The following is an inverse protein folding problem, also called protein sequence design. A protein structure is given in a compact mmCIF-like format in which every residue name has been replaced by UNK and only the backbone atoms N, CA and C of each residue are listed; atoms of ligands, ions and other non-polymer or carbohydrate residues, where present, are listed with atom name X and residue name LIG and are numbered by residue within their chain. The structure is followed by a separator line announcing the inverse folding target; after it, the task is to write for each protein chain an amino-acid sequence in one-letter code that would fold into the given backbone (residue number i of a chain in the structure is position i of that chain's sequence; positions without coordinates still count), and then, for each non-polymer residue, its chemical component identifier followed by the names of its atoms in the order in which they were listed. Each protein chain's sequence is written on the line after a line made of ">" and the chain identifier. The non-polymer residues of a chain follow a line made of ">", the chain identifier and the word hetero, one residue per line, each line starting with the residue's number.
data_IF_024979299987
#
_entry.id   IF_024979299987
#
_cell.length_a   1.000
_cell.length_b   1.000
_cell.length_c   1.000
_cell.angle_alpha   90.00
_cell.angle_beta   90.00
_cell.angle_gamma   90.00
#
_symmetry.space_group_name_H-M   'P 1'
#
loop_
_entity.id
_entity.type
_entity.pdbx_description
1 polymer ?
#
# COMPACT_ATOMS: atom_id res chain seq x y z
N UNK A 1 -6.63 17.01 -6.40
CA UNK A 1 -7.25 15.81 -6.85
C UNK A 1 -7.29 15.14 -5.84
N UNK A 2 -8.62 14.60 -5.48
CA UNK A 2 -8.89 13.87 -4.66
C UNK A 2 -9.13 11.94 -5.18
N UNK A 3 -8.63 11.11 -4.65
CA UNK A 3 -8.93 9.43 -4.61
C UNK A 3 -9.04 8.94 -3.95
N UNK A 4 -9.93 7.83 -4.22
CA UNK A 4 -10.30 6.57 -3.04
C UNK A 4 -9.09 5.39 -3.15
N UNK A 5 -8.53 5.63 -1.66
CA UNK A 5 -7.40 4.55 -1.81
C UNK A 5 -7.79 3.45 -0.29
N UNK A 6 -6.98 2.03 -0.91
CA UNK A 6 -7.12 1.44 -0.14
C UNK A 6 -5.98 1.07 0.84
N UNK A 7 -6.09 0.62 2.26
CA UNK A 7 -4.87 -0.17 2.61
C UNK A 7 -5.54 -1.61 3.05
N UNK A 8 -4.68 -2.40 2.89
CA UNK A 8 -4.90 -3.91 3.49
C UNK A 8 -3.91 -4.05 4.97
N UNK A 9 -4.63 -4.41 5.57
CA UNK A 9 -3.98 -5.22 7.24
C UNK A 9 -3.16 -6.13 6.65
N UNK A 10 -2.39 -6.44 6.52
CA UNK A 10 -1.61 -8.02 6.16
C UNK A 10 -1.40 -9.15 7.50
N UNK A 11 -1.64 -8.44 9.08
CA UNK A 11 -1.27 -8.82 9.77
C UNK A 11 -2.52 -9.18 10.53
N UNK A 12 -3.90 -9.31 9.70
CA UNK A 12 -5.01 -10.06 10.37
C UNK A 12 -5.66 -10.69 9.11
N UNK A 13 -4.79 -10.84 7.98
CA UNK A 13 -4.98 -11.40 6.61
C UNK A 13 -4.60 -13.18 6.85
N UNK A 14 -5.85 -13.93 6.91
CA UNK A 14 -5.38 -15.07 7.52
C UNK A 14 -5.20 -16.42 6.08
N UNK A 15 -5.07 -15.58 4.77
CA UNK A 15 -4.84 -15.92 3.86
C UNK A 15 -6.12 -16.41 3.28
N UNK A 16 -7.59 -16.40 3.54
CA UNK A 16 -8.32 -17.16 3.13
C UNK A 16 -8.61 -16.72 1.31
N UNK A 17 -9.32 -18.09 0.46
CA UNK A 17 -9.57 -17.70 -0.99
C UNK A 17 -10.42 -17.21 -0.97
N UNK A 18 -11.24 -16.12 -0.62
CA UNK A 18 -12.31 -15.38 -0.63
C UNK A 18 -12.29 -14.20 -1.36
N UNK A 19 -11.12 -13.82 -1.64
CA UNK A 19 -10.42 -12.53 -2.22
C UNK A 19 -9.88 -13.18 -3.65
N UNK A 20 -9.39 -14.56 -3.85
CA UNK A 20 -9.56 -15.02 -5.12
C UNK A 20 -10.48 -15.49 -5.99
N UNK A 21 -11.30 -15.56 -5.35
CA UNK A 21 -12.34 -16.66 -5.87
C UNK A 21 -13.32 -15.33 -6.27
N UNK A 22 -13.46 -14.28 -5.90
CA UNK A 22 -13.98 -12.79 -5.88
C UNK A 22 -13.39 -11.95 -7.29
N UNK A 23 -12.27 -12.70 -7.61
CA UNK A 23 -11.61 -11.26 -8.83
C UNK A 23 -11.65 -13.13 -9.67
N UNK A 24 -11.69 -12.45 -10.88
CA UNK A 24 -11.02 -13.35 -12.00
C UNK A 24 -9.65 -13.36 -12.12
N UNK A 25 -9.06 -14.11 -12.34
CA UNK A 25 -7.68 -14.49 -12.36
C UNK A 25 -7.28 -13.32 -13.89
N UNK A 26 -7.13 -12.37 -13.08
CA UNK A 26 -5.82 -11.04 -14.11
C UNK A 26 -4.67 -11.63 -14.91
N UNK A 27 -4.95 -11.97 -15.84
CA UNK A 27 -3.80 -11.95 -17.00
C UNK A 27 -2.52 -11.24 -16.60
N UNK A 28 -1.43 -11.76 -16.42
CA UNK A 28 -0.32 -11.40 -15.75
C UNK A 28 0.53 -10.88 -17.08
N UNK A 29 -0.45 -9.52 -17.31
CA UNK A 29 0.51 -9.04 -18.40
C UNK A 29 1.55 -8.80 -18.55
N UNK A 30 2.79 -8.60 -20.09
CA UNK A 30 4.25 -8.57 -19.48
C UNK A 30 4.75 -7.03 -18.87
N UNK A 31 5.34 -7.23 -18.12
CA UNK A 31 6.14 -6.33 -17.37
C UNK A 31 5.99 -5.32 -17.12
N UNK A 32 5.07 -4.81 -15.86
CA UNK A 32 3.89 -3.51 -16.17
C UNK A 32 5.36 -2.39 -15.72
N UNK A 33 4.75 -1.13 -15.19
CA UNK A 33 5.76 -0.15 -14.76
C UNK A 33 6.56 0.15 -15.85
N UNK A 34 7.39 1.76 -15.25
CA UNK A 34 8.14 2.27 -16.16
C UNK A 34 9.30 2.41 -15.74
N UNK A 35 10.28 2.44 -16.72
CA UNK A 35 11.84 2.89 -17.03
C UNK A 35 12.46 4.50 -16.86
N UNK A 36 12.73 4.71 -15.71
CA UNK A 36 13.57 6.01 -15.81
C UNK A 36 15.02 6.06 -16.60
N UNK A 37 15.12 6.72 -17.89
CA UNK A 37 15.89 7.14 -18.69
C UNK A 37 17.01 8.06 -18.10
N UNK A 38 18.35 7.75 -18.43
CA UNK A 38 19.75 8.71 -18.39
C UNK A 38 19.13 9.88 -18.34
N UNK A 39 18.76 10.51 -19.46
CA UNK A 39 17.77 12.16 -19.40
C UNK A 39 17.04 12.37 -18.73
N UNK A 40 16.16 11.15 -17.72
CA UNK A 40 14.99 11.90 -16.80
C UNK A 40 13.72 11.47 -17.32
N UNK A 41 13.73 10.92 -18.23
CA UNK A 41 12.48 10.75 -19.28
C UNK A 41 11.85 9.38 -18.65
N UNK A 42 10.45 8.76 -18.10
CA UNK A 42 9.75 7.26 -18.19
C UNK A 42 9.39 6.70 -19.39
N UNK A 43 9.60 5.95 -19.59
CA UNK A 43 9.38 5.00 -20.94
C UNK A 43 8.83 3.87 -20.24
N UNK A 44 7.54 3.49 -20.30
CA UNK A 44 6.73 1.70 -20.55
C UNK A 44 8.07 0.72 -20.52
N UNK A 45 8.57 0.42 -19.01
CA UNK A 45 9.30 -1.09 -19.75
C UNK A 45 8.79 -2.15 -20.67
N UNK A 46 7.41 -1.93 -20.83
CA UNK A 46 7.03 -2.57 -21.94
C UNK A 46 7.28 -2.40 -23.22
N UNK A 47 8.16 -1.03 -23.79
CA UNK A 47 8.45 -0.39 -24.68
C UNK A 47 7.34 -0.04 -25.48
N UNK A 48 7.87 0.89 -26.64
CA UNK A 48 6.78 2.07 -27.21
C UNK A 48 5.81 1.13 -28.00
N UNK A 49 4.99 2.10 -28.66
CA UNK A 49 3.26 1.11 -29.07
C UNK A 49 3.79 0.28 -29.94
N UNK A 50 5.06 0.47 -31.13
CA UNK A 50 5.11 -0.41 -32.25
C UNK A 50 6.04 -1.54 -31.67
N UNK A 51 6.66 -1.40 -30.71
CA UNK A 51 7.11 -2.51 -30.10
C UNK A 51 6.49 -3.77 -29.11
N UNK A 52 5.37 -2.71 -28.59
CA UNK A 52 4.20 -3.43 -27.85
C UNK A 52 3.25 -4.55 -29.12
N UNK A 53 3.26 -3.88 -30.59
CA UNK A 53 2.42 -4.27 -31.31
C UNK A 53 3.28 -5.61 -31.73
N UNK A 54 4.47 -5.13 -32.44
CA UNK A 54 5.42 -6.61 -32.79
C UNK A 54 5.59 -7.57 -31.91
N UNK A 55 5.51 -7.43 -30.29
CA UNK A 55 5.14 -8.89 -29.19
C UNK A 55 4.59 -9.47 -29.51
N UNK A 56 2.88 -8.47 -29.19
CA UNK A 56 1.61 -8.97 -29.45
C UNK A 56 1.63 -9.94 -30.76
N UNK A 57 2.32 -9.65 -31.88
CA UNK A 57 2.39 -10.46 -33.03
C UNK A 57 3.26 -11.01 -33.34
N UNK A 58 4.42 -11.54 -32.44
CA UNK A 58 5.44 -11.99 -32.56
C UNK A 58 5.74 -12.81 -31.76
N UNK A 59 5.15 -13.19 -30.02
CA UNK A 59 5.15 -13.81 -29.22
C UNK A 59 3.64 -14.32 -28.67
N UNK A 60 2.99 -14.99 -29.13
CA UNK A 60 1.57 -15.62 -28.90
C UNK A 60 1.41 -16.10 -27.14
N UNK A 61 2.76 -17.12 -27.05
CA UNK A 61 2.90 -18.11 -25.65
C UNK A 61 3.19 -16.76 -24.58
N UNK A 62 3.51 -15.65 -24.86
CA UNK A 62 3.82 -14.72 -23.39
C UNK A 62 2.83 -14.16 -23.30
N UNK A 63 1.33 -14.63 -24.04
CA UNK A 63 0.43 -14.43 -23.00
C UNK A 63 0.30 -14.96 -22.01
N UNK A 64 -0.51 -14.19 -20.34
CA UNK A 64 -0.44 -14.96 -19.76
C UNK A 64 -2.08 -16.04 -19.93
N UNK A 65 -1.72 -17.13 -19.88
CA UNK A 65 -2.53 -18.06 -19.47
C UNK A 65 -3.45 -18.17 -18.91
N UNK A 66 -4.38 -18.61 -18.41
CA UNK A 66 -5.50 -18.19 -16.95
C UNK A 66 -4.60 -19.12 -16.45
N UNK A 67 -4.30 -18.80 -14.92
CA UNK A 67 -3.63 -20.08 -14.20
C UNK A 67 -4.20 -21.14 -13.90
N UNK A 68 -3.49 -22.21 -14.44
CA UNK A 68 -4.30 -23.60 -14.01
C UNK A 68 -4.53 -23.51 -12.57
N UNK A 69 -5.41 -24.02 -12.38
CA UNK A 69 -5.43 -24.07 -10.16
C UNK A 69 -4.46 -24.92 -10.11
N UNK A 70 -3.65 -24.45 -8.82
CA UNK A 70 -2.74 -24.90 -8.39
C UNK A 70 -3.31 -26.21 -7.89
N UNK A 71 -2.37 -27.42 -8.15
CA UNK A 71 -2.44 -29.00 -8.75
C UNK A 71 -2.48 -29.57 -6.82
N UNK A 72 -3.63 -29.37 -5.62
CA UNK A 72 -3.22 -30.01 -4.55
C UNK A 72 -2.02 -30.65 -4.11
N UNK A 73 -1.45 -29.79 -3.86
CA UNK A 73 -0.52 -30.57 -3.19
C UNK A 73 -0.55 -32.11 -2.01
N UNK A 74 -0.10 -33.31 -2.09
CA UNK A 74 -0.60 -34.14 -0.71
C UNK A 74 0.37 -33.88 0.42
N UNK A 75 -0.34 -33.33 1.67
CA UNK A 75 -0.15 -33.24 2.76
C UNK A 75 1.38 -34.19 3.39
N UNK A 76 2.73 -33.36 3.64
CA UNK A 76 3.74 -34.26 4.26
C UNK A 76 5.28 -34.30 3.50
N UNK A 77 5.58 -32.95 2.59
CA UNK A 77 6.80 -33.18 1.62
C UNK A 77 7.28 -31.66 2.57
N UNK A 78 8.55 -31.85 3.25
CA UNK A 78 9.51 -30.46 3.53
C UNK A 78 10.35 -30.29 2.67
N UNK A 79 10.33 -28.85 2.42
CA UNK A 79 10.99 -28.39 0.93
C UNK A 79 12.23 -27.85 1.54
N UNK A 80 13.55 -28.06 1.14
CA UNK A 80 14.67 -27.51 1.05
C UNK A 80 14.76 -26.02 1.33
N UNK A 81 16.12 -25.46 2.02
CA UNK A 81 16.18 -24.09 2.03
C UNK A 81 15.95 -23.11 0.77
N UNK A 82 15.92 -23.57 -0.42
CA UNK A 82 15.91 -22.80 -1.72
C UNK A 82 14.45 -22.12 -1.74
N UNK A 83 13.99 -23.17 -1.24
CA UNK A 83 12.10 -23.12 -1.30
C UNK A 83 11.72 -22.29 -0.47
N UNK A 84 12.35 -21.69 0.58
CA UNK A 84 12.18 -20.61 1.66
C UNK A 84 12.11 -19.09 1.05
N UNK A 85 12.48 -18.95 -0.18
CA UNK A 85 12.62 -17.76 -0.85
C UNK A 85 10.83 -17.72 -1.38
N UNK A 86 10.63 -19.22 -2.39
CA UNK A 86 9.44 -19.85 -2.85
C UNK A 86 8.41 -19.31 -1.66
N UNK A 87 8.60 -19.41 -0.42
CA UNK A 87 7.66 -19.67 0.61
C UNK A 87 6.93 -18.49 1.31
N UNK A 88 7.93 -17.68 1.34
CA UNK A 88 7.84 -15.73 1.36
C UNK A 88 6.54 -15.53 0.40
N UNK A 89 7.37 -15.42 -0.86
CA UNK A 89 6.53 -14.74 -1.73
C UNK A 89 5.38 -15.95 -1.81
N UNK A 90 4.80 -17.10 -1.45
CA UNK A 90 3.84 -18.00 -1.35
C UNK A 90 2.93 -17.66 -0.11
N UNK A 91 3.68 -17.22 1.03
CA UNK A 91 2.79 -16.65 2.25
C UNK A 91 2.13 -14.99 1.88
N UNK A 92 2.73 -14.38 0.88
CA UNK A 92 2.38 -13.61 0.31
C UNK A 92 1.43 -13.26 -0.92
N UNK A 93 1.87 -13.80 -1.26
CA UNK A 93 0.80 -14.78 -2.93
C UNK A 93 -0.44 -14.50 -2.78
N UNK A 94 -0.89 -15.01 -2.10
CA UNK A 94 -2.55 -15.16 -1.39
C UNK A 94 -3.05 -13.26 -1.50
N UNK A 95 -2.45 -12.43 -0.46
CA UNK A 95 -2.69 -11.50 -0.12
C UNK A 95 -2.50 -10.37 -1.11
N UNK A 96 -1.57 -10.21 -1.59
CA UNK A 96 -0.95 -9.33 -2.83
C UNK A 96 -1.70 -9.66 -4.17
N UNK A 97 -2.73 -9.73 -3.84
CA UNK A 97 -4.23 -9.92 -4.71
C UNK A 97 -3.40 -9.27 -6.42
N UNK A 98 -3.80 -9.90 -7.93
CA UNK A 98 -3.61 -9.02 -9.15
C UNK A 98 -4.64 -8.46 -9.42
N UNK A 99 -5.05 -7.40 -8.65
CA UNK A 99 -6.45 -6.38 -8.39
C UNK A 99 -5.57 -5.05 -8.99
N UNK A 100 -6.14 -4.46 -9.58
CA UNK A 100 -5.97 -3.13 -9.93
C UNK A 100 -5.36 -2.41 -8.80
N UNK A 101 -4.28 -1.62 -9.08
CA UNK A 101 -3.76 -1.05 -7.63
C UNK A 101 -4.20 0.98 -7.79
N UNK A 102 -4.84 0.98 -9.02
CA UNK A 102 -5.37 2.27 -9.13
C UNK A 102 -3.96 3.50 -9.17
N UNK A 103 -3.21 3.20 -9.52
CA UNK A 103 -2.00 4.16 -9.63
C UNK A 103 -2.23 5.39 -10.12
N UNK A 104 -1.44 6.19 -9.22
CA UNK A 104 -1.35 7.37 -10.09
C UNK A 104 -0.69 8.20 -11.26
N UNK A 105 0.12 7.36 -11.03
CA UNK A 105 1.15 7.39 -12.96
C UNK A 105 0.83 5.89 -14.04
N UNK A 106 -0.32 5.18 -14.45
CA UNK A 106 -0.83 3.83 -14.46
C UNK A 106 0.34 3.93 -15.98
N UNK A 107 0.84 2.44 -15.56
CA UNK A 107 1.38 2.03 -16.76
C UNK A 107 1.20 1.48 -18.05
N UNK A 108 -0.55 1.00 -17.79
CA UNK A 108 -1.30 0.62 -18.28
C UNK A 108 -1.95 0.93 -19.58
N UNK A 109 -1.51 2.61 -19.71
CA UNK A 109 -2.09 3.18 -20.75
C UNK A 109 -3.32 3.97 -20.91
N UNK A 110 -4.34 3.67 -19.56
CA UNK A 110 -5.69 4.36 -19.33
C UNK A 110 -5.55 5.81 -18.72
N UNK A 111 -5.97 6.74 -18.46
CA UNK A 111 -5.80 7.83 -18.09
C UNK A 111 -6.71 7.21 -16.99
N UNK A 112 -6.37 8.21 -16.19
CA UNK A 112 -7.58 7.62 -14.55
C UNK A 112 -9.23 9.21 -15.44
N UNK A 113 -10.36 8.65 -14.81
CA UNK A 113 -10.87 7.29 -14.09
C UNK A 113 -10.74 5.72 -15.11
N UNK A 114 -10.45 5.08 -14.27
CA UNK A 114 -10.04 3.75 -15.31
C UNK A 114 -11.79 3.05 -15.03
N UNK A 115 -12.35 2.83 -16.37
CA UNK A 115 -13.70 2.17 -16.58
C UNK A 115 -13.59 2.60 -18.41
N UNK A 116 -14.97 1.58 -18.38
CA UNK A 116 -15.16 0.22 -18.96
C UNK A 116 -14.07 -0.37 -19.64
N UNK A 117 -13.55 -1.78 -19.59
CA UNK A 117 -12.59 -2.16 -20.45
C UNK A 117 -11.16 -2.57 -19.94
N UNK A 118 -11.04 -2.15 -19.08
CA UNK A 118 -9.21 -2.23 -18.37
C UNK A 118 -9.41 -3.76 -17.93
N UNK A 119 -7.65 -4.54 -18.05
CA UNK A 119 -7.89 -5.77 -18.13
C UNK A 119 -7.27 -6.17 -16.91
N UNK A 120 -7.43 -5.22 -15.49
CA UNK A 120 -7.54 -5.92 -14.22
C UNK A 120 -8.61 -5.35 -13.55
N UNK A 121 -9.63 -6.65 -13.22
CA UNK A 121 -10.96 -6.07 -12.21
C UNK A 121 -9.95 -5.44 -11.18
N UNK A 122 -10.85 -4.33 -10.55
CA UNK A 122 -11.27 -3.67 -9.03
C UNK A 122 -10.83 -4.92 -8.03
N UNK A 123 -10.13 -4.91 -7.00
CA UNK A 123 -10.57 -5.78 -6.03
C UNK A 123 -11.95 -5.30 -6.01
N UNK A 124 -12.55 -6.47 -5.90
CA UNK A 124 -13.74 -6.15 -4.89
C UNK A 124 -13.86 -7.05 -4.19
N UNK A 125 -13.74 -6.04 -2.54
CA UNK A 125 -13.92 -6.70 -1.72
C UNK A 125 -14.71 -7.70 -1.45
N UNK A 126 -14.48 -9.39 -1.07
CA UNK A 126 -15.64 -10.11 -0.90
C UNK A 126 -16.57 -9.42 -0.07
N UNK A 127 -17.95 -9.82 -0.30
CA UNK A 127 -18.86 -9.38 0.79
C UNK A 127 -18.65 -9.83 2.28
N UNK A 128 -17.75 -10.68 2.22
CA UNK A 128 -17.36 -11.47 3.95
C UNK A 128 -15.48 -11.90 3.64
N UNK A 129 -15.27 -10.80 4.10
CA UNK A 129 -13.81 -11.23 4.44
C UNK A 129 -13.44 -11.24 5.49
N UNK A 130 -12.22 -12.19 6.07
CA UNK A 130 -12.65 -12.94 7.37
C UNK A 130 -11.69 -12.12 7.81
N UNK A 131 -10.74 -11.60 7.22
CA UNK A 131 -9.55 -10.82 8.12
C UNK A 131 -10.08 -9.40 8.39
N UNK A 132 -11.26 -9.49 8.04
CA UNK A 132 -11.93 -7.86 8.18
C UNK A 132 -12.06 -7.09 6.91
N UNK A 133 -12.96 -6.15 6.50
CA UNK A 133 -13.09 -5.23 5.86
C UNK A 133 -11.84 -4.30 5.55
N UNK A 134 -11.21 -3.96 4.38
CA UNK A 134 -9.62 -3.09 4.11
C UNK A 134 -10.41 -1.98 4.30
N UNK A 135 -9.65 -0.86 4.67
CA UNK A 135 -9.58 0.47 5.14
C UNK A 135 -9.85 0.87 3.53
N UNK A 136 -10.89 2.22 3.05
CA UNK A 136 -10.96 2.74 2.60
C UNK A 136 -11.40 4.29 2.56
N UNK A 137 -10.50 5.12 2.10
CA UNK A 137 -10.68 6.42 2.37
C UNK A 137 -10.37 7.24 1.47
N UNK A 138 -10.76 8.50 1.00
CA UNK A 138 -10.46 9.94 0.44
C UNK A 138 -8.72 9.41 0.49
N UNK A 139 -8.13 10.31 -0.21
CA UNK A 139 -6.87 11.07 -0.17
C UNK A 139 -6.77 12.25 -1.21
N UNK A 140 -5.97 13.12 -0.49
CA UNK A 140 -6.47 14.33 -1.24
C UNK A 140 -4.27 14.57 -2.18
N UNK A 141 -4.62 14.40 -3.49
CA UNK A 141 -3.21 14.94 -4.25
C UNK A 141 -2.98 15.67 -5.08
N UNK A 142 -1.49 16.38 -4.83
CA UNK A 142 -1.17 17.04 -6.07
C UNK A 142 -0.93 16.45 -7.15
N UNK A 143 -1.60 16.71 -8.26
CA UNK A 143 -1.25 15.77 -9.56
C UNK A 143 -0.51 16.38 -10.59
N UNK A 144 0.01 17.38 -10.31
CA UNK A 144 1.41 18.19 -11.05
C UNK A 144 2.44 17.80 -10.13
N UNK A 145 2.64 17.04 -9.24
CA UNK A 145 3.88 16.54 -8.33
C UNK A 145 3.79 15.14 -8.58
N UNK A 146 3.14 14.65 -9.10
CA UNK A 146 2.77 13.10 -9.63
C UNK A 146 4.04 12.28 -10.56
N UNK A 147 4.19 13.43 -11.58
CA UNK A 147 5.16 13.00 -12.66
C UNK A 147 6.65 13.20 -11.93
N UNK A 148 6.77 14.33 -11.21
CA UNK A 148 8.04 14.75 -10.67
C UNK A 148 8.35 13.58 -9.37
N UNK A 149 7.40 12.78 -8.55
CA UNK A 149 7.44 11.74 -7.88
C UNK A 149 8.22 10.86 -8.57
N UNK A 150 7.20 10.19 -9.54
CA UNK A 150 7.16 9.04 -10.29
C UNK A 150 9.08 9.05 -10.89
N UNK A 151 9.30 10.21 -11.30
CA UNK A 151 10.83 10.29 -11.64
C UNK A 151 11.78 10.14 -10.81
N UNK A 152 11.53 10.41 -9.53
CA UNK A 152 12.81 9.75 -8.53
C UNK A 152 14.20 9.17 -8.93
N UNK A 153 15.32 9.91 -8.68
CA UNK A 153 16.62 9.49 -9.32
C UNK A 153 16.51 8.15 -9.03
N UNK A 154 16.33 7.33 -7.19
CA UNK A 154 16.79 6.61 -6.64
C UNK A 154 15.44 5.82 -6.44
N UNK A 155 15.21 4.30 -6.76
CA UNK A 155 13.82 3.90 -6.48
C UNK A 155 13.53 3.57 -4.86
N UNK A 156 14.59 3.45 -3.98
CA UNK A 156 14.29 3.92 -2.67
C UNK A 156 13.61 5.08 -1.99
N UNK A 157 13.93 6.33 -3.22
CA UNK A 157 13.16 7.22 -2.78
C UNK A 157 11.76 7.49 -3.32
N UNK A 158 11.39 6.88 -3.98
CA UNK A 158 9.82 6.48 -5.07
C UNK A 158 8.93 6.46 -3.23
N UNK A 159 9.11 6.23 -2.41
CA UNK A 159 7.97 5.70 -0.98
C UNK A 159 8.22 7.15 -0.52
N UNK A 160 9.03 7.97 -0.10
CA UNK A 160 8.91 9.27 0.14
C UNK A 160 8.62 10.27 -0.63
N UNK A 161 8.91 9.77 -1.91
CA UNK A 161 8.48 11.24 -3.16
C UNK A 161 6.84 10.74 -3.26
N UNK A 162 6.13 9.43 -3.25
CA UNK A 162 4.87 9.28 -3.15
C UNK A 162 4.52 9.82 -2.33
N UNK A 163 5.09 9.86 -0.75
CA UNK A 163 4.17 10.53 0.43
C UNK A 163 4.45 11.80 0.44
N UNK A 164 4.77 13.00 -0.39
CA UNK A 164 5.17 14.15 -0.75
C UNK A 164 4.34 14.80 -1.56
N UNK A 165 3.76 13.54 -2.23
CA UNK A 165 2.20 14.05 -3.32
C UNK A 165 0.69 14.25 -2.35
N UNK A 166 0.72 13.45 -0.95
CA UNK A 166 -0.48 13.84 -0.53
C UNK A 166 -0.60 14.54 -0.08
N UNK A 167 -1.25 15.30 -0.16
CA UNK A 167 -1.95 16.87 1.15
C UNK A 167 -2.37 16.59 2.22
N UNK A 168 -2.44 17.20 2.81
CA UNK A 168 -3.25 17.34 4.52
C UNK A 168 -4.56 18.05 4.10
N UNK A 169 -5.87 17.47 4.00
CA UNK A 169 -6.93 18.12 4.68
C UNK A 169 -7.46 19.04 5.29
N UNK A 170 -6.62 18.67 6.74
CA UNK A 170 -6.11 20.01 7.76
C UNK A 170 -5.55 21.06 7.43
N UNK A 171 -5.15 21.47 6.05
CA UNK A 171 -4.00 22.83 6.02
C UNK A 171 -5.18 23.71 5.20
N UNK A 172 -5.11 24.97 6.07
CA UNK A 172 -5.91 26.16 5.11
C UNK A 172 -5.67 26.03 3.82
N UNK A 173 -4.47 25.98 3.54
CA UNK A 173 -4.08 26.63 1.89
C UNK A 173 -4.73 25.11 1.11
N UNK A 174 -4.35 24.04 1.09
CA UNK A 174 -5.14 22.87 0.79
C UNK A 174 -6.72 22.85 0.51
N UNK A 175 -7.50 23.53 1.72
CA UNK A 175 -8.89 23.55 1.62
C UNK A 175 -9.14 24.96 0.93
N UNK A 176 -8.50 25.81 0.66
CA UNK A 176 -8.79 26.89 -0.46
C UNK A 176 -8.98 26.60 -1.88
N UNK A 177 -7.60 25.76 -2.03
CA UNK A 177 -7.70 25.17 -3.05
C UNK A 177 -8.20 24.04 -3.60
N UNK A 178 -9.09 23.30 -2.65
CA UNK A 178 -10.02 22.21 -2.95
C UNK A 178 -11.13 22.83 -3.24
N UNK A 179 -12.18 24.39 -2.76
CA UNK A 179 -12.81 25.11 -3.10
C UNK A 179 -12.76 25.59 -4.38
N UNK A 180 -11.32 26.17 -4.87
CA UNK A 180 -11.22 26.64 -5.96
C UNK A 180 -11.10 26.09 -7.35
N UNK A 181 -10.66 24.13 -7.04
CA UNK A 181 -10.84 23.79 -8.09
C UNK A 181 -12.41 22.76 -7.73
N UNK A 182 -13.22 22.93 -7.29
CA UNK A 182 -14.61 22.59 -6.78
C UNK A 182 -14.94 21.10 -6.60
N UNK A 183 -13.75 20.55 -5.45
CA UNK A 183 -13.66 19.56 -4.64
C UNK A 183 -14.82 19.66 -3.94
N UNK A 184 -16.32 18.72 -4.23
CA UNK A 184 -17.50 18.79 -3.07
C UNK A 184 -16.66 18.69 -1.83
N UNK A 185 -17.53 19.38 -1.14
CA UNK A 185 -17.46 19.49 0.65
C UNK A 185 -17.43 17.84 1.33
N UNK A 186 -18.76 16.65 1.02
CA UNK A 186 -18.25 15.60 0.98
C UNK A 186 -17.10 14.96 1.33
N UNK A 187 -16.26 15.62 -0.37
CA UNK A 187 -15.21 14.30 -0.04
C UNK A 187 -14.33 14.84 0.06
N UNK A 188 -13.99 16.53 0.81
CA UNK A 188 -13.55 17.22 1.35
C UNK A 188 -13.58 16.58 3.23
N UNK A 189 -14.56 16.66 3.78
CA UNK A 189 -15.31 15.89 5.23
C UNK A 189 -14.93 14.22 5.16
N UNK A 190 -15.19 13.72 4.00
CA UNK A 190 -14.06 12.06 3.94
C UNK A 190 -12.90 11.81 3.96
N UNK A 191 -11.94 12.69 3.41
CA UNK A 191 -10.83 12.93 3.07
C UNK A 191 -9.92 13.44 4.57
N UNK A 192 -10.98 13.92 5.37
CA UNK A 192 -10.60 14.52 6.87
C UNK A 192 -10.19 13.03 7.53
N UNK A 193 -11.70 12.54 7.71
CA UNK A 193 -11.59 11.23 8.43
C UNK A 193 -11.07 10.23 7.65
N UNK A 194 -10.39 10.17 6.51
CA UNK A 194 -9.86 9.04 5.92
C UNK A 194 -9.11 7.81 7.10
N UNK A 195 -9.38 6.89 7.19
CA UNK A 195 -8.84 6.12 7.68
C UNK A 195 -7.38 6.09 7.02
N UNK A 196 -7.38 5.50 5.77
CA UNK A 196 -6.17 4.98 4.79
C UNK A 196 -5.16 6.42 5.01
N UNK A 197 -5.47 7.72 4.80
CA UNK A 197 -4.71 8.47 5.63
C UNK A 197 -3.99 8.90 6.67
N UNK A 198 -4.54 8.36 7.45
CA UNK A 198 -4.07 7.80 9.44
C UNK A 198 -3.02 7.16 8.95
N UNK A 199 -3.90 5.72 8.51
CA UNK A 199 -2.67 4.69 8.18
C UNK A 199 -1.34 4.98 7.25
N UNK A 200 -1.42 5.85 6.21
CA UNK A 200 -0.25 6.06 5.30
C UNK A 200 0.68 7.32 5.74
N UNK A 201 -0.04 8.40 6.05
CA UNK A 201 0.55 9.77 6.48
C UNK A 201 1.15 10.32 7.97
N UNK A 202 -0.33 9.69 8.77
CA UNK A 202 -0.27 10.11 10.02
C UNK A 202 0.58 9.25 11.09
N UNK A 203 0.32 7.90 10.54
CA UNK A 203 0.90 6.82 11.36
C UNK A 203 2.40 6.35 10.72
N UNK A 204 1.74 6.38 9.45
CA UNK A 204 3.04 5.61 8.37
C UNK A 204 3.38 4.56 8.77
N UNK A 205 2.01 3.42 9.20
CA UNK A 205 2.22 1.98 9.02
C UNK A 205 1.67 1.17 7.68
N UNK A 206 1.68 2.10 7.22
CA UNK A 206 1.02 1.31 5.43
C UNK A 206 1.91 2.09 4.60
N UNK A 207 1.94 0.81 3.73
CA UNK A 207 3.61 0.92 2.68
C UNK A 207 2.80 0.37 1.29
N UNK A 208 3.70 1.07 0.24
CA UNK A 208 2.60 0.73 -1.58
C UNK A 208 3.77 -0.41 -1.60
N UNK A 209 2.99 -1.11 -2.21
CA UNK A 209 3.63 -2.52 -3.37
C UNK A 209 4.31 -2.04 -4.48
N UNK A 210 5.66 -2.76 -4.51
CA UNK A 210 6.21 -2.11 -5.68
C UNK A 210 6.38 -0.97 -6.13
N UNK A 211 7.03 -0.43 -5.47
CA UNK A 211 7.38 1.21 -5.61
C UNK A 211 8.13 1.60 -6.78
N UNK A 212 9.32 0.37 -7.27
CA UNK A 212 9.91 0.80 -8.16
C UNK A 212 9.83 -0.12 -9.79
N UNK A 213 8.03 0.01 -10.04
CA UNK A 213 7.06 0.46 -10.76
C UNK A 213 6.76 1.34 -11.13
N UNK A 214 7.27 2.70 -10.24
CA UNK A 214 6.89 4.07 -10.73
C UNK A 214 5.33 4.16 -10.97
N UNK A 215 4.43 3.35 -10.50
CA UNK A 215 3.39 4.00 -11.03
C UNK A 215 2.44 4.44 -9.79
N UNK A 216 3.68 4.39 -8.69
CA UNK A 216 2.60 5.43 -7.65
C UNK A 216 1.20 4.69 -7.07
N UNK A 217 0.78 3.51 -6.68
CA UNK A 217 0.38 2.73 -6.26
C UNK A 217 -0.85 3.54 -5.10
N UNK A 218 -2.22 3.08 -5.38
CA UNK A 218 -2.84 3.52 -4.36
C UNK A 218 -3.84 1.99 -3.71
N UNK A 219 -3.05 1.53 -3.92
CA UNK A 219 -3.78 0.05 -3.07
C UNK A 219 -2.49 -0.15 -2.01
N UNK A 220 -2.07 -0.08 -0.90
CA UNK A 220 -0.96 -0.06 0.48
C UNK A 220 -1.10 -1.12 1.11
N UNK A 221 -0.08 -1.50 1.85
CA UNK A 221 -0.24 -2.66 2.76
C UNK A 221 0.20 -2.28 4.22
N UNK A 222 -0.10 -2.60 5.20
CA UNK A 222 0.20 -2.73 6.69
C UNK A 222 0.90 -4.03 7.19
N UNK A 223 2.61 -4.41 6.77
CA UNK A 223 2.83 -5.36 6.89
C UNK A 223 2.75 -5.87 8.05
N UNK A 224 2.76 -7.49 8.32
CA UNK A 224 2.45 -8.61 9.09
C UNK A 224 3.91 -8.24 10.22
N UNK A 225 3.28 -8.40 11.25
CA UNK A 225 4.15 -8.76 13.24
C UNK A 225 4.04 -10.48 12.95
N UNK A 226 4.73 -10.78 11.64
CA UNK A 226 5.21 -12.53 11.67
C UNK A 226 5.20 -13.29 13.10
N UNK A 227 4.75 -14.14 13.45
CA UNK A 227 4.63 -14.50 14.88
C UNK A 227 6.21 -14.63 15.64
N UNK A 228 6.28 -13.63 16.61
CA UNK A 228 7.11 -13.18 17.17
C UNK A 228 7.41 -14.46 18.02
N UNK A 229 8.36 -14.96 17.64
CA UNK A 229 8.66 -16.64 18.53
C UNK A 229 9.28 -16.37 19.73
N UNK A 230 8.67 -15.86 20.75
CA UNK A 230 8.85 -15.95 22.28
C UNK A 230 10.54 -15.72 22.67
N UNK A 231 10.33 -14.61 22.26
CA UNK A 231 11.77 -13.97 22.61
C UNK A 231 11.19 -12.35 23.70
N UNK A 232 9.54 -12.61 23.47
CA UNK A 232 9.32 -11.25 24.64
C UNK A 232 8.91 -12.36 26.43
N UNK A 233 9.08 -13.60 26.72
CA UNK A 233 9.21 -14.48 27.99
C UNK A 233 10.22 -13.87 28.92
N UNK A 234 11.53 -13.42 27.81
CA UNK A 234 12.65 -13.97 28.73
C UNK A 234 13.15 -11.73 29.24
N UNK A 235 12.70 -11.10 28.62
CA UNK A 235 13.18 -9.85 28.71
C UNK A 235 12.63 -9.03 29.69
N UNK A 236 12.33 -9.22 30.52
CA UNK A 236 11.43 -8.27 31.14
C UNK A 236 12.60 -7.26 32.13
N UNK A 237 12.29 -5.61 31.61
CA UNK A 237 12.57 -4.51 32.08
C UNK A 237 13.59 -3.74 31.30
N UNK A 238 13.96 -3.59 29.95
CA UNK A 238 14.53 -2.40 29.19
C UNK A 238 13.89 -2.15 27.64
N UNK A 239 13.81 -0.84 27.45
CA UNK A 239 13.09 -0.75 26.14
C UNK A 239 13.47 -1.31 25.25
N UNK A 240 14.84 -1.79 25.14
CA UNK A 240 15.75 -2.33 24.05
C UNK A 240 15.43 -3.82 23.47
N UNK A 241 14.61 -4.50 24.73
CA UNK A 241 14.26 -5.90 24.54
C UNK A 241 12.74 -5.86 23.11
N UNK A 242 12.32 -4.63 22.91
CA UNK A 242 11.04 -4.69 22.27
C UNK A 242 11.57 -4.51 20.85
N UNK A 243 12.28 -3.32 19.99
CA UNK A 243 13.05 -3.47 19.19
C UNK A 243 13.83 -3.97 18.56
N UNK A 244 14.61 -4.90 19.49
CA UNK A 244 15.54 -6.28 19.39
C UNK A 244 14.39 -7.56 18.81
N UNK A 245 13.67 -7.36 18.84
CA UNK A 245 12.32 -8.16 18.26
C UNK A 245 12.60 -8.02 17.25
N UNK A 246 12.28 -7.00 16.62
CA UNK A 246 11.61 -6.79 14.94
C UNK A 246 12.99 -7.05 14.41
N UNK A 247 13.97 -7.33 14.55
CA UNK A 247 15.25 -8.10 14.22
C UNK A 247 15.20 -9.63 14.21
N UNK A 248 14.41 -10.18 15.48
CA UNK A 248 13.91 -11.79 15.52
C UNK A 248 12.59 -12.04 14.35
N UNK A 249 12.22 -11.59 13.65
CA UNK A 249 10.75 -12.15 12.86
C UNK A 249 11.13 -13.37 11.85
N UNK A 250 10.46 -13.96 11.80
CA UNK A 250 10.53 -15.26 11.31
C UNK A 250 10.46 -15.03 10.00
N UNK A 251 10.03 -13.47 9.74
CA UNK A 251 10.37 -13.28 8.10
C UNK A 251 11.32 -12.14 8.34
N UNK A 252 12.28 -12.59 7.39
CA UNK A 252 13.66 -11.04 7.30
C UNK A 252 12.83 -9.52 7.11
N UNK A 253 13.39 -8.52 7.20
CA UNK A 253 12.97 -7.98 6.74
C UNK A 253 13.17 -7.29 5.49
N UNK A 254 14.49 -7.67 4.80
CA UNK A 254 14.97 -7.43 3.53
C UNK A 254 13.76 -8.28 2.12
N UNK A 255 13.24 -9.27 3.64
CA UNK A 255 11.99 -9.57 2.17
C UNK A 255 11.22 -9.02 1.94
N UNK A 256 10.46 -8.33 3.08
CA UNK A 256 9.56 -7.10 3.05
C UNK A 256 9.92 -5.85 2.16
N UNK A 257 11.32 -5.80 2.47
CA UNK A 257 11.41 -4.68 1.78
C UNK A 257 11.81 -4.65 0.18
N UNK A 258 11.88 -5.70 0.02
CA UNK A 258 11.82 -6.24 -1.38
C UNK A 258 10.81 -5.53 -2.18
N UNK A 259 9.72 -6.02 -1.77
CA UNK A 259 8.10 -6.02 -2.09
C UNK A 259 7.99 -4.62 -1.95
N UNK A 260 8.02 -3.84 -0.53
CA UNK A 260 7.31 -2.72 0.23
C UNK A 260 8.02 -1.68 -0.53
N UNK A 261 9.29 -1.19 -0.45
CA UNK A 261 10.07 -0.12 -0.65
C UNK A 261 11.22 -0.04 -1.45
N UNK A 262 11.44 -0.76 -2.47
CA UNK A 262 12.03 -1.41 -2.95
C UNK A 262 13.67 -1.60 -2.66
N UNK A 263 13.55 -2.67 -1.60
CA UNK A 263 14.87 -3.04 -0.79
C UNK A 263 15.45 -2.08 0.26
N UNK A 264 14.68 -1.03 0.61
CA UNK A 264 15.08 -0.03 1.41
C UNK A 264 14.50 -0.57 3.13
N UNK A 265 15.49 -0.80 3.75
CA UNK A 265 14.72 -1.64 4.95
C UNK A 265 14.28 -0.67 6.09
N UNK A 266 14.43 0.59 6.12
CA UNK A 266 14.64 0.93 7.15
C UNK A 266 12.88 1.73 7.42
N UNK A 267 12.16 2.14 5.99
CA UNK A 267 10.59 2.27 6.09
C UNK A 267 9.45 0.92 6.67
N UNK A 268 10.12 0.08 6.33
CA UNK A 268 9.64 -1.44 6.74
C UNK A 268 9.66 -1.93 8.34
N UNK A 269 10.88 -1.14 8.84
CA UNK A 269 11.41 -1.53 10.20
C UNK A 269 10.66 -0.60 10.75
N UNK A 270 10.64 0.51 10.54
CA UNK A 270 10.13 1.61 11.29
C UNK A 270 8.38 1.41 11.34
N UNK A 271 7.90 1.06 9.98
CA UNK A 271 6.41 0.57 10.50
C UNK A 271 6.27 -0.78 11.45
N UNK A 272 6.97 -1.38 11.61
CA UNK A 272 6.72 -2.96 12.33
C UNK A 272 6.88 -2.21 13.75
N UNK A 273 7.99 -1.37 13.83
CA UNK A 273 8.50 -0.88 15.25
C UNK A 273 7.16 0.04 15.83
N UNK A 274 6.23 0.47 15.17
CA UNK A 274 5.55 0.84 15.57
C UNK A 274 4.34 0.22 15.54
N UNK A 275 3.85 -0.61 14.86
CA UNK A 275 2.80 -1.66 15.19
C UNK A 275 3.35 -2.88 16.45
N UNK A 276 4.38 -3.18 17.15
CA UNK A 276 4.89 -3.60 17.96
C UNK A 276 4.92 -2.69 19.53
N UNK A 277 5.21 -1.68 19.09
CA UNK A 277 4.93 -0.26 20.51
C UNK A 277 3.52 -0.38 20.74
N UNK A 278 2.75 -0.29 19.92
CA UNK A 278 1.25 -0.35 19.95
C UNK A 278 0.64 -1.62 20.42
N UNK A 279 0.70 -2.46 20.07
CA UNK A 279 0.77 -3.94 20.71
C UNK A 279 0.72 -3.95 22.53
N UNK A 280 2.51 -3.72 22.67
CA UNK A 280 2.96 -3.58 23.88
C UNK A 280 2.47 -2.40 24.56
N UNK A 281 1.96 -1.37 24.32
CA UNK A 281 1.52 -0.35 24.95
C UNK A 281 -0.37 -1.19 25.38
N UNK A 282 -1.13 -1.72 24.26
CA UNK A 282 -2.01 -2.14 24.37
C UNK A 282 -2.37 -2.97 25.65
N UNK A 283 -1.52 -3.96 25.81
CA UNK A 283 -0.58 -5.23 26.42
C UNK A 283 -1.25 -4.82 27.81
N UNK A 284 -0.12 -3.40 28.21
CA UNK A 284 0.12 -3.09 29.33
C UNK A 284 -1.49 -2.35 30.33
N UNK A 285 -2.26 -2.09 29.06
CA UNK A 285 -3.37 -0.93 29.48
C UNK A 285 -4.46 -2.67 29.82
N UNK A 286 -4.51 -3.54 28.74
CA UNK A 286 -5.16 -4.55 28.87
C UNK A 286 -5.09 -5.50 30.33
N UNK A 287 -3.46 -5.34 30.47
CA UNK A 287 -3.90 -5.98 32.15
C UNK A 287 -3.69 -5.15 33.05
N UNK A 288 -4.15 -3.86 33.14
CA UNK A 288 -4.48 -3.08 34.01
C UNK A 288 -2.85 -2.55 34.49
N UNK A 289 -1.74 -2.37 33.82
CA UNK A 289 -0.86 -2.21 34.47
C UNK A 289 -0.18 -1.02 33.81
N UNK A 290 0.52 -0.02 34.68
CA UNK A 290 0.83 1.71 33.71
C UNK A 290 1.62 1.32 32.97
N UNK A 291 1.13 1.78 31.81
CA UNK A 291 1.80 2.02 30.40
C UNK A 291 3.27 2.14 30.14
N UNK A 292 4.50 1.65 29.81
CA UNK A 292 5.40 2.89 29.81
C UNK A 292 5.67 3.80 28.66
N UNK A 293 5.97 5.32 29.23
CA UNK A 293 6.07 6.43 28.59
C UNK A 293 7.00 6.57 27.64
N UNK A 294 7.97 5.51 27.18
CA UNK A 294 8.93 5.46 26.86
C UNK A 294 9.01 4.60 25.32
N UNK A 295 7.96 3.79 25.70
CA UNK A 295 7.60 2.96 24.04
C UNK A 295 6.42 3.80 23.42
N UNK A 296 5.94 4.84 23.25
CA UNK A 296 5.25 5.39 22.10
C UNK A 296 6.05 6.39 22.08
N UNK A 297 7.38 7.37 23.02
CA UNK A 297 8.55 8.03 22.43
C UNK A 297 9.30 7.36 21.54
N UNK A 298 10.01 6.06 21.65
CA UNK A 298 10.79 5.69 21.00
C UNK A 298 10.32 5.30 19.27
N UNK A 299 8.79 5.16 18.80
CA UNK A 299 8.48 5.61 17.56
C UNK A 299 8.03 6.71 17.65
N UNK A 300 8.16 8.07 18.13
CA UNK A 300 8.07 9.41 18.03
C UNK A 300 6.24 9.44 17.99
N UNK A 301 5.56 8.50 18.38
CA UNK A 301 4.15 8.51 18.85
C UNK A 301 3.83 9.25 19.98
N UNK A 302 2.51 9.55 20.54
CA UNK A 302 2.22 9.64 21.97
C UNK A 302 1.38 8.40 22.08
N UNK A 303 1.31 8.17 23.64
CA UNK A 303 -0.01 7.21 24.05
C UNK A 303 -1.18 7.14 23.61
N UNK A 304 -1.87 8.28 23.26
CA UNK A 304 -3.01 8.32 22.64
C UNK A 304 -2.72 8.20 20.99
N UNK A 305 -1.78 8.50 20.60
CA UNK A 305 -2.01 7.96 18.73
C UNK A 305 -1.47 6.88 19.22
N UNK A 306 -1.21 5.47 19.27
CA UNK A 306 -1.27 4.56 19.88
C UNK A 306 -2.64 3.86 20.11
N UNK A 307 -3.04 4.35 21.52
CA UNK A 307 -4.40 4.04 21.26
C UNK A 307 -5.71 4.24 20.34
N UNK A 308 -5.01 5.13 19.66
CA UNK A 308 -6.28 5.53 18.40
C UNK A 308 -5.84 4.87 16.97
N UNK A 309 -4.51 4.51 16.90
CA UNK A 309 -3.86 3.21 16.09
C UNK A 309 -4.67 1.99 16.23
N UNK A 310 -4.38 1.40 17.73
CA UNK A 310 -5.10 0.33 17.78
C UNK A 310 -6.42 0.49 17.96
N UNK A 311 -7.31 1.27 17.87
CA UNK A 311 -8.78 1.08 18.10
C UNK A 311 -8.84 1.26 16.53
N UNK A 312 -8.15 2.53 15.27
CA UNK A 312 -8.52 1.62 13.88
C UNK A 312 -8.14 0.26 13.55
N UNK A 313 -7.45 -0.29 13.94
CA UNK A 313 -6.77 -1.69 13.30
C UNK A 313 -7.61 -2.40 14.05
N UNK A 314 -7.67 -2.98 15.19
CA UNK A 314 -8.63 -3.85 16.03
C UNK A 314 -10.21 -3.70 15.72
N UNK A 315 -10.67 -2.46 16.55
CA UNK A 315 -12.00 -2.34 17.23
C UNK A 315 -12.77 -1.84 15.54
N UNK A 316 -12.53 -0.95 15.46
CA UNK A 316 -13.33 0.40 14.22
C UNK A 316 -14.19 -0.59 13.75
N UNK A 317 -15.16 0.04 13.50
CA UNK A 317 -16.71 -0.56 13.16
C UNK A 317 -16.20 -0.25 11.09
N UNK A 318 -17.09 -0.95 10.50
CA UNK A 318 -16.99 -1.06 8.98
C UNK A 318 -17.02 0.77 8.44
N UNK A 319 -17.54 1.25 9.13
CA UNK A 319 -18.43 2.59 8.67
C UNK A 319 -16.96 3.45 9.25
N UNK A 320 -16.69 3.52 10.12
CA UNK A 320 -15.03 3.52 10.38
C UNK A 320 -13.67 3.10 9.51
N UNK A 321 -13.83 2.16 8.41
CA UNK A 321 -13.17 1.48 8.27
C UNK A 321 -13.04 1.84 6.48
N UNK A 322 -14.23 2.11 6.22
CA UNK A 322 -14.73 3.02 4.77
C UNK A 322 -15.24 3.80 4.93
N UNK A 323 -14.51 5.25 4.58
CA UNK A 323 -15.00 6.58 4.48
C UNK A 323 -14.91 6.83 2.98
N UNK A 324 -16.07 6.63 2.57
CA UNK A 324 -16.28 6.93 0.70
C UNK A 324 -17.79 7.76 0.36
N UNK A 325 -17.21 8.90 0.15
CA UNK A 325 -18.10 9.77 -0.62
C UNK A 325 -19.70 8.80 -1.32
N UNK A 326 -21.08 8.59 -1.12
CA UNK A 326 -22.18 8.29 -1.61
C UNK A 326 -21.78 9.09 -3.16
N UNK A 327 -21.52 10.36 -3.48
CA UNK A 327 -21.51 10.94 -4.63
C UNK A 327 -19.80 10.33 -5.48
N UNK A 328 -19.85 9.04 -5.95
CA UNK A 328 -18.27 8.32 -6.37
C UNK A 328 -17.74 8.88 -7.55
N UNK A 329 -18.31 10.28 -8.01
CA UNK A 329 -17.47 10.75 -9.03
C UNK A 329 -17.08 12.03 -8.72
N UNK A 330 -15.83 12.13 -8.45
CA UNK A 330 -14.71 13.47 -8.53
C UNK A 330 -13.90 13.32 -9.52
N UNK A 331 -14.44 14.48 -10.49
CA UNK A 331 -13.19 14.46 -11.67
C UNK A 331 -13.13 16.19 -11.41
N UNK A 332 -12.60 16.75 -10.30
CA UNK A 332 -12.12 18.01 -9.67
C UNK A 332 -10.39 18.10 -9.96
N UNK A 333 -10.01 18.41 -10.77
CA UNK A 333 -8.19 19.10 -11.21
C UNK A 333 -7.95 19.90 -10.19
N UNK A 334 -7.25 19.64 -9.14
CA UNK A 334 -6.71 20.59 -8.12
C UNK A 334 -5.46 20.92 -8.90
N UNK A 335 -4.88 22.16 -9.66
CA UNK A 335 -4.36 22.76 -9.52
C UNK A 335 -3.87 23.94 -9.24
N UNK A 336 -2.22 23.65 -8.47
CA UNK A 336 -2.06 24.63 -7.38
C UNK A 336 -0.88 25.48 -8.42
N UNK A 337 -0.89 26.63 -9.00
CA UNK A 337 0.13 27.46 -9.62
C UNK A 337 0.55 27.27 -10.78
N UNK A 338 0.30 28.36 -11.83
CA UNK A 338 1.23 28.53 -12.98
C UNK A 338 2.33 27.64 -13.71
N UNK A 339 2.13 26.76 -14.21
CA UNK A 339 3.17 26.10 -15.65
C UNK A 339 2.70 25.99 -16.47
N UNK A 340 3.49 26.92 -17.82
CA UNK A 340 3.04 27.40 -18.80
C UNK A 340 3.17 25.97 -19.55
N UNK A 341 1.90 26.52 -21.02
CA UNK A 341 1.91 24.98 -22.39
C UNK A 341 2.69 25.03 -22.16
N UNK A 342 2.92 23.57 -21.96
CA UNK A 342 3.67 22.66 -23.34
C UNK A 342 3.25 22.32 -24.50
N UNK A 343 4.02 23.39 -25.36
CA UNK A 343 3.60 23.12 -26.86
C UNK A 343 3.89 21.81 -27.40
N UNK A 344 3.00 21.12 -27.88
CA UNK A 344 2.75 20.73 -28.88
C UNK A 344 3.44 20.68 -30.04
N UNK A 345 4.18 20.17 -30.44
CA UNK A 345 5.13 20.21 -31.86
C UNK A 345 5.58 18.65 -32.25
#
# INVERSE_FOLDING_TARGET
>A
MARIATVINLDTCVGCPACSDASPTAATGPRGGWELTWRGRLRPRAGGRLRRLSDMLARPGQLPSPQAPDEPRPYGGHAPAATARLSFEQAFRLPLLPSCAQCLNPSCGTAPPCLPGCPYPRSETPETCAGGTPYRGVMLYDADKVRAAASAAREQDLYEAQLGVFLDPEDARVRLACERAGIAEDWLDAARRSPVRALISTYRVALPPHPEYRTLPMVWYVPPLSPLVHALAEQRHDGDGLFGAVDTLRIPLERQADVFTAGDVGPVRSALERLAAMRSHMRAVDLGEEPDPSVPAAVGLGAYALEELYRLLATAPDEERTVVPATAEPSAVLRTTRTPEAEEK
#
